data_IF_751893602127
#
_entry.id   IF_751893602127
#
_cell.length_a   1.000
_cell.length_b   1.000
_cell.length_c   1.000
_cell.angle_alpha   90.00
_cell.angle_beta   90.00
_cell.angle_gamma   90.00
#
_symmetry.space_group_name_H-M   'P 1'
#
loop_
_entity.id
_entity.type
_entity.pdbx_description
1 polymer ?
#
# COMPACT_ATOMS: atom_id res chain seq x y z
N UNK A 1 -41.85 46.76 11.93
CA UNK A 1 -40.58 47.39 12.35
C UNK A 1 -39.66 45.94 11.94
N UNK A 2 -38.70 47.02 10.85
CA UNK A 2 -38.00 45.50 10.53
C UNK A 2 -36.70 45.73 11.45
N UNK A 3 -36.22 44.97 11.55
CA UNK A 3 -34.65 44.32 12.09
C UNK A 3 -34.23 43.51 11.37
N UNK A 4 -33.13 44.22 10.44
CA UNK A 4 -31.83 43.29 10.00
C UNK A 4 -31.38 42.81 10.63
N UNK A 5 -30.28 41.87 11.05
CA UNK A 5 -29.23 41.60 11.36
C UNK A 5 -28.54 40.48 10.30
N UNK A 6 -27.52 40.89 9.94
CA UNK A 6 -26.44 40.36 8.68
C UNK A 6 -25.50 39.56 9.64
N UNK A 7 -25.44 38.25 10.21
CA UNK A 7 -24.19 37.70 10.73
C UNK A 7 -23.67 36.80 9.90
N UNK A 8 -22.37 37.07 9.11
CA UNK A 8 -21.51 36.57 8.66
C UNK A 8 -21.39 34.61 8.57
N UNK A 9 -20.99 34.18 7.21
CA UNK A 9 -20.64 33.35 6.67
C UNK A 9 -19.15 32.77 7.16
N UNK A 10 -19.16 31.52 7.68
CA UNK A 10 -18.23 30.85 7.98
C UNK A 10 -18.01 29.63 7.11
N UNK A 11 -16.82 30.37 6.34
CA UNK A 11 -16.00 29.65 5.24
C UNK A 11 -15.30 28.48 5.99
N UNK A 12 -14.90 27.32 6.39
CA UNK A 12 -14.16 26.38 6.74
C UNK A 12 -13.09 26.52 5.33
N UNK A 13 -12.16 26.82 5.23
CA UNK A 13 -10.90 26.85 4.80
C UNK A 13 -10.74 25.14 5.03
N UNK A 14 -11.18 24.52 3.84
CA UNK A 14 -10.52 23.05 3.63
C UNK A 14 -9.00 23.49 3.50
N UNK A 15 -7.64 23.40 4.30
CA UNK A 15 -6.48 23.52 4.11
C UNK A 15 -6.10 21.99 2.94
N UNK A 16 -5.65 22.01 1.94
CA UNK A 16 -5.20 21.33 0.92
C UNK A 16 -4.53 20.37 1.78
N UNK A 17 -4.98 18.76 2.25
CA UNK A 17 -3.66 17.99 2.72
C UNK A 17 -2.79 17.35 1.46
N UNK A 18 -1.85 17.91 1.02
CA UNK A 18 -0.95 18.07 0.31
C UNK A 18 0.11 16.47 1.00
N UNK A 19 -0.35 14.90 1.07
CA UNK A 19 0.05 14.36 1.36
C UNK A 19 1.17 13.80 -0.05
N UNK A 20 1.74 14.91 -0.28
CA UNK A 20 2.91 14.74 -1.30
C UNK A 20 3.59 13.72 -0.83
N UNK A 21 3.79 12.48 -1.07
CA UNK A 21 5.50 11.87 -0.61
C UNK A 21 5.50 11.61 -1.86
N UNK A 22 6.61 11.79 -2.22
CA UNK A 22 7.50 11.43 -3.62
C UNK A 22 8.15 10.40 -3.08
N UNK A 23 7.97 9.07 -2.47
CA UNK A 23 8.58 8.26 -1.45
C UNK A 23 9.70 8.01 -2.22
N UNK A 24 10.65 8.10 -1.85
CA UNK A 24 12.10 7.90 -2.09
C UNK A 24 12.28 6.48 -2.12
N UNK A 25 12.92 5.46 -3.13
CA UNK A 25 12.89 3.96 -2.63
C UNK A 25 13.58 3.66 -1.32
N UNK A 26 12.49 3.42 -0.67
CA UNK A 26 12.99 2.51 0.54
C UNK A 26 13.43 1.46 0.22
N UNK A 27 14.49 0.38 0.46
CA UNK A 27 14.40 -0.54 0.20
C UNK A 27 14.64 -1.30 1.68
N UNK A 28 13.75 -2.34 1.92
CA UNK A 28 12.77 -2.91 2.76
C UNK A 28 14.26 -3.61 3.65
N UNK A 29 14.16 -4.89 4.66
CA UNK A 29 15.29 -5.61 5.05
C UNK A 29 14.91 -6.94 4.27
N UNK A 30 13.80 -6.95 3.25
CA UNK A 30 13.85 -8.33 2.32
C UNK A 30 14.42 -7.99 0.69
N UNK A 31 15.11 -6.77 0.83
CA UNK A 31 15.57 -6.41 -0.79
C UNK A 31 14.74 -5.71 -1.26
N UNK A 32 13.65 -5.92 -0.99
CA UNK A 32 12.51 -5.34 -1.72
C UNK A 32 12.07 -3.68 -1.67
N UNK A 33 11.10 -2.89 -2.14
CA UNK A 33 10.40 -1.43 -1.83
C UNK A 33 9.66 -1.37 -0.60
N UNK A 34 9.98 -0.94 -0.11
CA UNK A 34 9.57 -0.82 1.08
C UNK A 34 8.40 1.01 1.33
N UNK A 35 7.21 1.11 1.70
CA UNK A 35 6.33 2.23 1.78
C UNK A 35 5.81 2.26 3.27
N UNK A 36 5.31 3.37 3.54
CA UNK A 36 4.54 3.45 4.61
C UNK A 36 2.79 3.34 4.40
N UNK A 37 2.58 2.63 4.93
CA UNK A 37 1.12 2.46 4.14
C UNK A 37 -0.32 2.73 5.77
N UNK A 38 -1.28 3.22 4.96
CA UNK A 38 -2.49 3.30 5.73
C UNK A 38 -1.97 4.77 6.72
N UNK A 39 -1.33 5.57 6.19
CA UNK A 39 -0.78 6.69 6.86
C UNK A 39 -0.11 6.70 8.31
N UNK A 40 1.17 5.69 7.31
CA UNK A 40 1.94 5.07 8.60
C UNK A 40 1.44 4.08 9.81
N UNK A 41 0.19 3.22 9.73
CA UNK A 41 -0.15 2.42 10.56
C UNK A 41 0.77 1.76 10.48
N UNK A 42 1.32 1.03 9.15
CA UNK A 42 2.19 -0.34 8.91
C UNK A 42 2.80 0.27 7.14
N UNK A 43 3.91 -0.79 7.73
CA UNK A 43 5.34 -0.57 6.90
C UNK A 43 5.20 -2.04 6.06
N UNK A 44 5.16 -1.66 4.67
CA UNK A 44 4.49 -2.88 3.69
C UNK A 44 5.89 -2.66 3.24
N UNK A 45 6.34 -3.81 2.61
CA UNK A 45 7.86 -4.29 2.00
C UNK A 45 7.38 -5.24 0.81
N UNK A 46 7.75 -5.06 -0.57
CA UNK A 46 7.14 -5.83 -1.66
C UNK A 46 8.80 -6.06 -2.48
N UNK A 47 8.55 -7.75 -2.29
CA UNK A 47 9.39 -8.25 -3.28
C UNK A 47 9.05 -8.63 -4.39
N UNK A 48 9.42 -8.68 -5.93
CA UNK A 48 9.18 -9.29 -6.83
C UNK A 48 10.78 -9.78 -7.39
N UNK A 49 9.90 -11.25 -8.03
CA UNK A 49 11.39 -12.37 -8.32
C UNK A 49 10.21 -13.23 -9.22
N UNK A 50 10.78 -13.29 -10.75
CA UNK A 50 10.17 -14.04 -11.71
C UNK A 50 8.68 -14.11 -11.77
N UNK A 51 7.76 -14.84 -11.50
CA UNK A 51 6.35 -14.28 -12.11
C UNK A 51 5.98 -14.36 -10.07
N UNK A 52 6.62 -14.31 -9.30
CA UNK A 52 6.22 -14.24 -7.91
C UNK A 52 6.28 -13.15 -7.26
N UNK A 53 5.35 -12.71 -6.19
CA UNK A 53 5.33 -11.32 -5.05
C UNK A 53 5.23 -11.98 -4.08
N UNK A 54 5.91 -11.43 -3.00
CA UNK A 54 6.37 -11.46 -1.55
C UNK A 54 5.72 -10.20 -0.91
N UNK A 55 5.00 -9.94 0.07
CA UNK A 55 4.66 -8.90 0.48
C UNK A 55 5.01 -9.19 2.12
N UNK A 56 5.71 -8.14 2.50
CA UNK A 56 5.89 -8.41 4.08
C UNK A 56 5.24 -7.43 4.62
N UNK A 57 4.33 -7.33 6.30
CA UNK A 57 3.74 -6.52 6.71
C UNK A 57 4.45 -6.12 8.03
N UNK A 58 4.92 -5.13 8.58
CA UNK A 58 4.59 -4.72 9.80
C UNK A 58 4.43 -3.42 10.47
N UNK A 59 4.36 -3.16 11.76
CA UNK A 59 3.37 -1.76 12.85
C UNK A 59 4.88 -1.03 12.16
N UNK A 60 4.12 0.39 12.73
CA UNK A 60 5.12 1.51 12.62
C UNK A 60 5.74 1.89 13.83
N UNK A 61 6.51 0.59 14.28
CA UNK A 61 7.30 0.16 15.64
C UNK A 61 7.86 -0.89 14.70
N UNK A 62 8.20 -1.54 13.20
CA UNK A 62 8.86 -2.25 13.08
C UNK A 62 8.51 -3.89 13.64
N UNK A 63 7.42 -4.12 13.97
CA UNK A 63 7.17 -5.44 14.44
C UNK A 63 6.32 -6.33 13.27
N UNK A 64 6.29 -7.81 13.14
CA UNK A 64 5.64 -8.41 12.25
C UNK A 64 3.90 -8.34 12.82
N UNK A 65 3.28 -8.10 12.15
CA UNK A 65 2.32 -7.73 11.49
C UNK A 65 1.69 -9.22 11.10
N UNK A 66 0.15 -9.88 11.97
CA UNK A 66 -0.14 -11.23 11.78
C UNK A 66 -0.95 -11.35 10.54
N UNK A 67 -0.65 -11.85 9.33
CA UNK A 67 -1.03 -12.38 8.17
C UNK A 67 -2.41 -12.87 7.84
N UNK A 68 -2.29 -14.15 8.73
CA UNK A 68 -3.76 -15.09 9.08
C UNK A 68 -4.82 -14.56 9.62
N UNK A 69 -5.78 -15.40 8.38
CA UNK A 69 -6.99 -14.97 8.75
C UNK A 69 -7.81 -13.11 7.94
N UNK A 70 -6.08 -12.15 7.64
CA UNK A 70 -6.90 -11.42 6.63
C UNK A 70 -6.28 -11.99 4.74
N UNK A 71 -6.36 -10.86 3.81
CA UNK A 71 -6.90 -10.81 2.69
C UNK A 71 -5.58 -9.80 1.83
N UNK A 72 -5.05 -10.14 0.49
CA UNK A 72 -4.76 -9.25 0.15
C UNK A 72 -4.30 -9.60 -1.52
N UNK A 73 -4.78 -8.63 -2.34
CA UNK A 73 -4.90 -8.70 -3.90
C UNK A 73 -4.03 -7.56 -4.26
N UNK A 74 -2.95 -7.66 -6.13
CA UNK A 74 -2.63 -6.79 -6.50
C UNK A 74 -3.32 -6.79 -7.92
N UNK A 75 -2.86 -5.17 -8.10
CA UNK A 75 -2.87 -5.41 -9.79
C UNK A 75 -1.43 -4.87 -10.18
N UNK A 76 -1.23 -5.61 -11.12
CA UNK A 76 0.34 -5.59 -11.43
C UNK A 76 0.30 -4.76 -13.01
N UNK A 77 0.84 -3.77 -12.49
CA UNK A 77 1.49 -3.20 -14.12
C UNK A 77 2.75 -3.35 -14.34
N UNK A 78 2.84 -4.12 -15.75
CA UNK A 78 4.62 -4.47 -16.06
C UNK A 78 4.92 -4.50 -18.00
N UNK A 79 5.31 -4.11 -18.23
CA UNK A 79 5.77 -4.06 -19.81
C UNK A 79 4.10 -3.47 -20.77
N UNK A 80 3.31 -2.61 -20.22
CA UNK A 80 2.05 -2.34 -20.81
C UNK A 80 1.31 -3.10 -20.62
N UNK A 81 0.81 -4.40 -19.56
CA UNK A 81 -0.30 -5.08 -19.46
C UNK A 81 -0.08 -5.41 -18.47
N UNK A 82 -1.43 -5.37 -17.48
CA UNK A 82 -2.06 -5.57 -16.19
C UNK A 82 -2.73 -6.90 -15.73
N UNK A 83 -2.01 -7.36 -14.76
CA UNK A 83 -2.26 -8.64 -14.89
C UNK A 83 -3.12 -8.72 -12.99
N UNK A 84 -3.80 -9.82 -12.63
CA UNK A 84 -4.22 -9.62 -10.95
C UNK A 84 -4.23 -10.58 -10.40
N UNK A 85 -3.36 -10.57 -9.24
CA UNK A 85 -3.05 -11.55 -8.17
C UNK A 85 -3.39 -11.47 -7.32
N UNK A 86 -3.84 -12.77 -6.65
CA UNK A 86 -4.04 -12.98 -5.10
C UNK A 86 -3.47 -13.21 -4.33
N UNK A 87 -3.01 -12.64 -3.11
CA UNK A 87 -1.84 -13.12 -1.96
C UNK A 87 -2.92 -14.04 -1.14
N UNK A 88 -2.04 -15.25 -0.28
CA UNK A 88 -2.25 -16.29 0.62
C UNK A 88 -1.26 -15.84 1.15
N UNK A 89 -1.64 -15.93 2.79
CA UNK A 89 -0.67 -16.13 3.88
C UNK A 89 0.18 -16.73 3.90
N UNK A 90 1.58 -17.09 4.02
CA UNK A 90 2.73 -17.76 4.24
C UNK A 90 3.38 -17.63 5.26
N UNK A 91 2.87 -17.68 6.34
CA UNK A 91 3.44 -17.55 7.64
C UNK A 91 4.37 -16.16 8.41
N UNK A 92 3.35 -16.09 9.46
CA UNK A 92 3.92 -15.02 9.91
C UNK A 92 3.25 -13.77 9.54
N UNK A 93 4.35 -12.79 9.34
CA UNK A 93 3.62 -11.33 8.56
C UNK A 93 4.11 -11.50 6.99
N UNK A 94 4.14 -12.37 6.24
CA UNK A 94 4.04 -12.93 5.11
C UNK A 94 3.04 -13.12 4.09
N UNK A 95 2.85 -12.92 3.22
CA UNK A 95 2.06 -13.16 2.05
C UNK A 95 2.86 -13.14 0.95
N UNK A 96 2.13 -14.07 0.17
CA UNK A 96 3.10 -14.39 -1.48
C UNK A 96 1.56 -14.68 -3.00
N UNK A 97 2.21 -13.92 -3.72
CA UNK A 97 1.21 -14.51 -4.90
C UNK A 97 1.81 -14.76 -6.30
N UNK A 98 1.22 -15.51 -6.82
CA UNK A 98 2.04 -15.93 -8.40
C UNK A 98 1.02 -15.56 -9.44
N UNK A 99 1.67 -14.95 -10.58
CA UNK A 99 1.44 -14.09 -11.64
C UNK A 99 1.18 -15.14 -12.83
N UNK A 100 0.86 -14.59 -14.11
CA UNK A 100 1.36 -14.92 -15.55
C UNK A 100 1.65 -13.37 -15.96
N UNK A 101 2.92 -12.96 -15.40
CA UNK A 101 3.69 -11.82 -15.52
C UNK A 101 5.26 -12.32 -15.14
N UNK A 102 6.08 -11.67 -15.77
CA UNK A 102 7.55 -11.50 -15.34
C UNK A 102 8.16 -10.36 -14.69
N UNK A 103 8.53 -10.38 -13.53
CA UNK A 103 8.94 -8.93 -12.88
C UNK A 103 10.22 -8.92 -13.54
N UNK A 104 10.12 -6.93 -13.96
CA UNK A 104 11.44 -6.36 -14.45
C UNK A 104 11.08 -5.21 -13.95
N UNK A 105 12.23 -4.40 -14.28
CA UNK A 105 12.39 -2.68 -13.80
C UNK A 105 11.14 -2.37 -14.53
N UNK A 106 10.34 -1.19 -14.26
CA UNK A 106 9.44 -0.13 -14.19
C UNK A 106 8.49 -1.09 -14.03
N UNK A 107 7.90 -2.43 -13.26
CA UNK A 107 6.68 -2.45 -12.68
C UNK A 107 6.55 -1.89 -11.86
N UNK A 108 4.74 -1.75 -11.53
CA UNK A 108 4.26 -1.02 -10.39
C UNK A 108 3.10 -2.19 -9.86
N UNK A 109 3.30 -2.49 -8.80
CA UNK A 109 2.24 -2.69 -8.54
C UNK A 109 1.29 -2.54 -7.18
N UNK A 110 0.16 -2.40 -7.29
CA UNK A 110 -1.22 -1.86 -6.71
C UNK A 110 -1.85 -2.90 -5.53
N UNK A 111 -1.53 -2.71 -4.40
CA UNK A 111 -1.78 -3.92 -3.24
C UNK A 111 -2.83 -3.71 -2.42
N UNK A 112 -3.87 -4.17 -2.43
CA UNK A 112 -5.17 -3.94 -1.34
C UNK A 112 -4.81 -5.01 -0.31
N UNK A 113 -4.81 -4.80 0.68
CA UNK A 113 -5.12 -5.55 1.80
C UNK A 113 -6.74 -5.42 2.91
N UNK A 114 -6.84 -6.45 3.09
CA UNK A 114 -8.23 -6.44 3.83
C UNK A 114 -7.77 -7.49 5.17
N UNK A 115 -7.94 -6.68 6.61
CA UNK A 115 -8.12 -7.03 7.89
C UNK A 115 -7.15 -7.49 8.23
N UNK A 116 -5.95 -7.65 7.49
CA UNK A 116 -4.31 -7.81 8.12
C UNK A 116 -4.14 -6.77 9.11
N UNK A 117 -3.82 -7.10 10.27
CA UNK A 117 -3.55 -6.79 11.26
C UNK A 117 -5.22 -6.11 11.74
N UNK A 118 -6.04 -6.08 11.15
CA UNK A 118 -7.52 -5.72 12.05
C UNK A 118 -8.09 -4.11 10.76
N UNK A 119 -6.66 -4.06 9.74
CA UNK A 119 -7.16 -3.14 9.35
C UNK A 119 -6.59 -3.39 7.47
N UNK A 120 -7.63 -2.20 6.90
CA UNK A 120 -7.40 -2.36 5.33
C UNK A 120 -7.49 -1.69 4.44
N UNK A 121 -5.85 -1.54 3.62
CA UNK A 121 -5.35 -0.41 3.13
C UNK A 121 -5.00 -0.85 1.68
N UNK A 122 -4.51 -0.12 1.30
CA UNK A 122 -4.14 0.34 -0.37
C UNK A 122 -2.89 1.21 -0.32
N UNK A 123 -1.89 0.35 -1.56
CA UNK A 123 -0.80 1.14 -1.73
C UNK A 123 0.11 0.99 -2.78
N UNK A 124 0.87 1.64 -3.79
CA UNK A 124 1.47 1.33 -4.71
C UNK A 124 2.86 1.30 -4.68
N UNK A 125 3.38 0.34 -4.80
CA UNK A 125 4.66 -0.02 -4.81
C UNK A 125 5.64 -0.39 -6.46
N UNK A 126 6.73 -0.21 -6.64
CA UNK A 126 7.42 -0.01 -7.74
C UNK A 126 8.67 -1.04 -7.36
N UNK A 127 8.35 -2.70 -6.97
CA UNK A 127 9.78 -3.50 -6.45
C UNK A 127 11.15 -3.04 -7.03
N UNK A 128 10.97 -2.93 -8.38
CA UNK A 128 12.10 -3.30 -9.46
C UNK A 128 11.83 -2.08 -9.65
N UNK A 129 13.04 -0.77 -9.83
CA UNK A 129 13.09 0.62 -10.28
C UNK A 129 13.91 0.22 -11.71
#
# INVERSE_FOLDING_TARGET
>A
MIRTLIVAMLLFIAGPALAHSESSFLTGPNGGHMIDAGGGAQHWELVAAGNELTLYVTDSAEKPVETAGGKADATVLVGGKTHKVTFTPAGDNTMKATGDFEAKEGMKVIVKTDGVGGESFQARLTPLK
#
